data_IF_176388302202
#
_entry.id   IF_176388302202
#
_cell.length_a   1.000
_cell.length_b   1.000
_cell.length_c   1.000
_cell.angle_alpha   90.00
_cell.angle_beta   90.00
_cell.angle_gamma   90.00
#
_symmetry.space_group_name_H-M   'P 1'
#
loop_
_entity.id
_entity.type
_entity.pdbx_description
1 polymer ?
#
# COMPACT_ATOMS: atom_id res chain seq x y z
N UNK A 1 12.49 -22.13 20.31
CA UNK A 1 11.30 -20.99 19.76
C UNK A 1 11.50 -20.56 19.36
N UNK A 2 12.91 -20.12 18.54
CA UNK A 2 13.24 -19.40 17.59
C UNK A 2 13.33 -19.22 16.48
N UNK A 3 12.59 -20.99 15.59
CA UNK A 3 12.64 -20.88 13.92
C UNK A 3 11.21 -20.49 13.51
N UNK A 4 10.28 -20.46 14.60
CA UNK A 4 9.12 -19.51 14.30
C UNK A 4 8.64 -18.12 13.70
N UNK A 5 10.32 -17.14 14.80
CA UNK A 5 10.26 -15.84 14.43
C UNK A 5 10.11 -15.31 12.93
N UNK A 6 11.41 -16.24 12.63
CA UNK A 6 11.89 -16.22 11.06
C UNK A 6 10.80 -16.17 10.34
N UNK A 7 10.21 -17.32 10.59
CA UNK A 7 8.82 -17.59 9.45
C UNK A 7 8.14 -16.62 9.42
N UNK A 8 7.45 -16.12 10.87
CA UNK A 8 6.98 -15.02 10.91
C UNK A 8 7.32 -13.62 10.13
N UNK A 9 8.52 -13.52 10.32
CA UNK A 9 8.80 -12.05 9.64
C UNK A 9 9.17 -11.66 8.12
N UNK A 10 9.25 -13.12 7.77
CA UNK A 10 9.73 -13.72 6.33
C UNK A 10 7.88 -13.53 5.36
N UNK A 11 6.93 -13.90 6.33
CA UNK A 11 5.52 -13.83 6.27
C UNK A 11 5.12 -12.34 5.99
N UNK A 12 5.51 -11.83 7.07
CA UNK A 12 5.25 -10.12 7.15
C UNK A 12 5.54 -9.59 6.01
N UNK A 13 7.14 -9.43 5.50
CA UNK A 13 7.85 -9.27 4.39
C UNK A 13 7.34 -9.27 3.77
N UNK A 14 6.48 -10.63 3.36
CA UNK A 14 5.90 -11.12 1.33
C UNK A 14 4.66 -10.04 1.51
N UNK A 15 3.83 -10.34 2.59
CA UNK A 15 2.73 -9.27 2.70
C UNK A 15 2.64 -7.84 2.78
N UNK A 16 4.07 -7.80 3.43
CA UNK A 16 4.20 -6.20 2.92
C UNK A 16 4.36 -5.92 1.51
N UNK A 17 5.34 -6.73 0.80
CA UNK A 17 6.07 -6.21 -0.45
C UNK A 17 4.85 -6.69 -1.46
N UNK A 18 4.14 -7.67 -1.15
CA UNK A 18 2.66 -7.50 -2.10
C UNK A 18 1.60 -6.67 -1.94
N UNK A 19 1.34 -5.85 -0.65
CA UNK A 19 0.21 -4.86 -0.11
C UNK A 19 0.76 -3.41 -1.20
N UNK A 20 2.60 -3.52 -0.82
CA UNK A 20 3.06 -2.06 -1.34
C UNK A 20 2.81 -2.25 -3.26
N UNK A 21 3.11 -4.06 -3.74
CA UNK A 21 2.70 -3.18 -5.14
C UNK A 21 1.59 -3.18 -5.48
N UNK A 22 0.79 -4.00 -5.17
CA UNK A 22 -0.72 -3.92 -5.04
C UNK A 22 -2.03 -2.30 -4.89
N UNK A 23 -1.35 -2.08 -3.86
CA UNK A 23 -1.67 -0.76 -3.28
C UNK A 23 -1.12 0.76 -4.12
N UNK A 24 0.28 0.24 -5.64
CA UNK A 24 0.80 1.27 -6.15
C UNK A 24 -0.07 1.13 -7.26
N UNK A 25 -0.38 -0.53 -7.57
CA UNK A 25 -1.35 -0.43 -9.00
C UNK A 25 -3.57 0.09 -8.33
N UNK A 26 -3.30 -0.10 -7.78
CA UNK A 26 -4.49 0.56 -7.18
C UNK A 26 -4.35 2.76 -7.09
N UNK A 27 -3.37 2.97 -6.56
CA UNK A 27 -3.04 4.18 -6.49
C UNK A 27 -2.93 4.88 -7.99
N UNK A 28 -2.05 4.06 -8.84
CA UNK A 28 -1.93 4.39 -10.18
C UNK A 28 -3.50 4.46 -11.31
N UNK A 29 -4.44 3.39 -10.65
CA UNK A 29 -5.53 3.33 -11.63
C UNK A 29 -6.09 4.93 -10.90
N UNK A 30 -6.33 4.85 -9.78
CA UNK A 30 -7.53 5.86 -9.70
C UNK A 30 -6.69 7.14 -9.67
N UNK A 31 -5.31 7.18 -9.84
CA UNK A 31 -5.05 8.52 -10.41
C UNK A 31 -5.41 9.15 -11.85
N UNK A 32 -5.11 7.67 -12.51
CA UNK A 32 -5.66 8.15 -14.04
C UNK A 32 -7.49 8.42 -14.03
N UNK A 33 -8.00 8.00 -13.12
CA UNK A 33 -9.21 8.25 -13.23
C UNK A 33 -9.43 9.34 -12.91
N UNK A 34 -8.84 9.97 -11.73
CA UNK A 34 -8.88 11.39 -11.33
C UNK A 34 -8.53 12.38 -12.23
N UNK A 35 -7.52 11.94 -12.79
CA UNK A 35 -7.17 12.89 -14.04
C UNK A 35 -7.95 13.04 -15.25
N UNK A 36 -8.57 11.74 -15.72
CA UNK A 36 -9.42 11.87 -16.71
C UNK A 36 -10.67 12.55 -16.47
N UNK A 37 -11.22 12.02 -14.89
CA UNK A 37 -12.09 13.06 -14.55
C UNK A 37 -12.70 14.28 -14.61
N UNK A 38 -10.65 15.06 -14.06
CA UNK A 38 -10.84 16.68 -14.22
C UNK A 38 -11.06 16.71 -15.38
N UNK A 39 -10.36 15.98 -16.43
CA UNK A 39 -10.50 16.20 -18.36
C UNK A 39 -12.17 16.45 -19.01
N UNK A 40 -13.44 15.29 -18.12
CA UNK A 40 -14.31 15.65 -18.59
C UNK A 40 -15.69 16.15 -17.79
N UNK A 41 -15.10 16.76 -16.64
CA UNK A 41 -16.01 17.26 -16.06
C UNK A 41 -15.89 18.96 -16.30
N UNK A 42 -15.28 19.20 -17.41
CA UNK A 42 -15.24 20.46 -18.71
C UNK A 42 -16.85 20.26 -19.43
N UNK A 43 -17.19 19.12 -19.27
CA UNK A 43 -18.63 18.96 -20.54
C UNK A 43 -19.93 18.75 -19.60
N UNK A 44 -19.93 18.47 -18.35
CA UNK A 44 -21.18 18.96 -17.78
C UNK A 44 -22.27 17.63 -17.60
N UNK A 45 -21.56 16.08 -17.90
CA UNK A 45 -21.89 14.68 -17.72
C UNK A 45 -21.83 14.13 -16.93
N UNK A 46 -22.19 14.53 -16.02
CA UNK A 46 -21.53 13.08 -14.92
C UNK A 46 -22.41 12.18 -15.14
N UNK A 47 -21.91 10.77 -15.64
CA UNK A 47 -22.27 9.45 -15.86
C UNK A 47 -21.23 8.48 -16.13
N UNK A 48 -20.87 8.04 -14.88
CA UNK A 48 -19.96 6.77 -14.97
C UNK A 48 -19.14 6.76 -13.09
N UNK A 49 -18.77 8.45 -13.32
CA UNK A 49 -17.14 7.65 -12.48
C UNK A 49 -17.52 9.08 -11.36
N UNK A 50 -17.43 9.03 -10.47
CA UNK A 50 -17.54 10.11 -9.09
C UNK A 50 -16.06 9.97 -8.86
N UNK A 51 -15.41 11.14 -8.75
CA UNK A 51 -14.40 12.58 -8.63
C UNK A 51 -14.56 11.68 -6.91
N UNK A 52 -15.55 11.40 -5.97
CA UNK A 52 -14.88 11.46 -4.71
C UNK A 52 -15.02 9.58 -4.49
N UNK A 53 -15.44 8.84 -5.21
CA UNK A 53 -14.77 7.42 -5.07
C UNK A 53 -13.82 7.33 -5.74
N UNK A 54 -13.33 8.05 -6.63
CA UNK A 54 -11.82 7.26 -6.88
C UNK A 54 -10.72 8.55 -6.37
N UNK A 55 -11.18 9.66 -5.65
CA UNK A 55 -10.25 10.14 -4.32
C UNK A 55 -10.18 8.96 -3.03
N UNK A 56 -11.20 8.52 -2.92
CA UNK A 56 -11.33 7.28 -1.80
C UNK A 56 -10.73 6.37 -1.91
N UNK A 57 -10.81 5.76 -3.29
CA UNK A 57 -10.13 4.46 -3.64
C UNK A 57 -8.72 4.83 -4.02
N UNK A 58 -8.38 5.95 -4.18
CA UNK A 58 -6.74 6.70 -4.34
C UNK A 58 -6.24 6.14 -2.49
N UNK A 59 -6.89 7.35 -1.91
CA UNK A 59 -6.29 7.12 -0.55
C UNK A 59 -6.32 5.76 0.20
N UNK A 60 -7.21 4.63 -0.14
CA UNK A 60 -7.39 3.21 0.49
C UNK A 60 -6.29 3.19 -0.58
N UNK A 61 -5.36 2.74 -1.68
CA UNK A 61 -4.58 2.36 -2.29
C UNK A 61 -3.29 2.57 -1.17
N UNK A 62 -3.52 4.08 -1.69
CA UNK A 62 -2.08 4.74 -0.34
C UNK A 62 -1.80 4.45 1.12
N UNK A 63 -2.92 4.27 1.46
CA UNK A 63 -2.86 3.50 3.28
C UNK A 63 -2.71 2.66 3.04
N UNK A 64 -2.73 1.54 2.06
CA UNK A 64 -2.50 -0.18 1.99
C UNK A 64 -0.98 0.25 1.60
N UNK A 65 -0.23 0.63 0.85
CA UNK A 65 1.23 0.99 0.69
C UNK A 65 1.77 1.21 1.73
N UNK A 66 0.90 2.61 2.84
CA UNK A 66 2.45 2.81 3.87
C UNK A 66 1.73 2.03 4.90
N UNK A 67 0.72 0.96 5.40
CA UNK A 67 0.41 -0.25 6.45
C UNK A 67 1.46 -1.22 5.95
N UNK A 68 1.73 -1.27 4.64
CA UNK A 68 2.33 -2.25 4.48
C UNK A 68 3.98 -2.02 4.35
N UNK A 69 3.99 -0.95 4.12
CA UNK A 69 5.53 -0.34 4.69
C UNK A 69 6.34 -0.17 5.96
N UNK A 70 4.97 0.00 6.65
CA UNK A 70 5.02 0.01 8.12
C UNK A 70 5.48 -1.56 8.47
N UNK A 71 5.18 -2.47 8.29
CA UNK A 71 5.10 -4.00 8.19
C UNK A 71 6.70 -4.25 7.97
N UNK A 72 6.94 -3.79 6.87
CA UNK A 72 8.47 -3.85 6.41
C UNK A 72 9.30 -3.12 7.58
N UNK A 73 9.34 -2.10 8.19
CA UNK A 73 10.09 -1.13 8.62
C UNK A 73 10.33 -2.12 10.18
N UNK A 74 8.95 -2.60 10.67
CA UNK A 74 8.71 -3.20 11.73
C UNK A 74 9.71 -4.62 11.61
N UNK A 75 9.47 -5.24 10.40
CA UNK A 75 10.21 -6.84 10.28
C UNK A 75 11.63 -6.19 10.18
N UNK A 76 12.03 -5.11 9.77
CA UNK A 76 13.67 -4.65 9.88
C UNK A 76 14.47 -3.98 11.34
N UNK A 77 13.08 -3.72 11.77
CA UNK A 77 13.68 -3.18 13.18
C UNK A 77 13.47 -4.60 14.27
N UNK A 78 12.92 -5.62 14.42
CA UNK A 78 12.91 -7.01 14.99
C UNK A 78 14.23 -7.48 14.24
N UNK A 79 14.82 -7.64 13.35
CA UNK A 79 15.87 -8.31 12.81
C UNK A 79 17.34 -7.28 13.04
N UNK A 80 17.24 -6.06 13.83
CA UNK A 80 18.02 -5.21 13.98
C UNK A 80 18.29 -5.26 15.37
N UNK A 81 17.31 -5.57 16.19
CA UNK A 81 17.23 -5.94 17.41
C UNK A 81 17.41 -7.25 18.09
N UNK A 82 17.55 -8.08 16.72
CA UNK A 82 17.99 -9.74 16.95
C UNK A 82 19.48 -10.04 16.90
N UNK A 83 19.90 -8.70 16.07
CA UNK A 83 21.43 -8.60 15.61
C UNK A 83 21.93 -7.93 16.83
N UNK A 84 21.44 -7.24 17.29
CA UNK A 84 21.64 -6.39 18.75
C UNK A 84 21.84 -7.27 19.77
N UNK A 85 20.84 -8.45 20.11
CA UNK A 85 21.52 -9.44 21.15
C UNK A 85 22.25 -10.52 20.68
N UNK A 86 22.69 -10.96 19.58
CA UNK A 86 23.91 -11.69 19.22
C UNK A 86 25.22 -11.36 18.73
N UNK A 87 25.58 -9.92 18.94
CA UNK A 87 26.46 -9.12 19.04
C UNK A 87 27.13 -9.12 20.41
#
# INVERSE_FOLDING_TARGET
>A
MDISNNSNIRGAFASGLQGVQRGSEQVTQASSDIANLNSESAQGNSAGVNLTDSVVDLKTGALGVEASAKVLDVANDTLGTLLDTFA
#
